data_IF_165950707494
#
_entry.id   IF_165950707494
#
_cell.length_a   1.000
_cell.length_b   1.000
_cell.length_c   1.000
_cell.angle_alpha   90.00
_cell.angle_beta   90.00
_cell.angle_gamma   90.00
#
_symmetry.space_group_name_H-M   'P 1'
#
loop_
_entity.id
_entity.type
_entity.pdbx_description
1 polymer ?
#
# COMPACT_ATOMS: atom_id res chain seq x y z
N UNK A 1 -17.22 6.43 9.70
CA UNK A 1 -17.19 7.84 10.76
C UNK A 1 -15.67 7.49 11.53
N UNK A 2 -14.94 5.67 11.85
CA UNK A 2 -14.00 6.04 12.58
C UNK A 2 -12.71 6.26 11.68
N UNK A 3 -12.75 6.06 10.32
CA UNK A 3 -11.52 6.23 9.57
C UNK A 3 -12.29 7.74 8.92
N UNK A 4 -13.18 8.17 8.77
CA UNK A 4 -13.23 9.69 8.69
C UNK A 4 -12.61 10.33 10.27
N UNK A 5 -12.75 10.19 11.12
CA UNK A 5 -12.16 10.56 12.44
C UNK A 5 -10.45 10.46 11.91
N UNK A 6 -9.71 8.89 12.13
CA UNK A 6 -8.64 8.85 11.75
C UNK A 6 -8.05 9.97 10.75
N UNK A 7 -8.58 10.03 9.85
CA UNK A 7 -8.35 10.94 8.17
C UNK A 7 -8.05 12.76 8.84
N UNK A 8 -9.37 12.79 10.02
CA UNK A 8 -8.90 14.69 9.93
C UNK A 8 -8.09 15.25 10.03
N UNK A 9 -6.87 14.75 10.57
CA UNK A 9 -5.69 15.22 10.58
C UNK A 9 -4.71 15.68 9.11
N UNK A 10 -5.27 14.64 8.39
CA UNK A 10 -5.12 14.97 6.96
C UNK A 10 -5.39 16.06 6.63
N UNK A 11 -5.07 17.05 5.63
CA UNK A 11 -5.46 18.47 4.74
C UNK A 11 -5.48 17.28 3.56
N UNK A 12 -5.07 16.19 2.94
CA UNK A 12 -5.12 15.90 1.61
C UNK A 12 -6.22 14.49 1.24
N UNK A 13 -6.87 14.43 2.18
CA UNK A 13 -7.98 13.92 1.98
C UNK A 13 -9.32 13.90 2.33
N UNK A 14 -11.03 14.11 2.67
CA UNK A 14 -11.49 14.44 2.55
C UNK A 14 -12.53 13.30 2.49
N UNK A 15 -13.42 12.53 3.35
CA UNK A 15 -14.27 11.54 3.35
C UNK A 15 -15.98 12.27 3.71
N UNK A 16 -16.23 11.61 2.65
CA UNK A 16 -18.02 12.72 3.12
C UNK A 16 -18.70 11.89 4.81
N UNK A 17 -19.61 13.19 4.78
CA UNK A 17 -20.39 13.00 6.16
C UNK A 17 -21.70 11.90 6.20
N UNK A 18 -21.71 11.37 7.15
CA UNK A 18 -22.82 10.40 6.93
C UNK A 18 -24.11 10.93 8.19
N UNK A 19 -25.18 11.06 7.42
CA UNK A 19 -26.36 11.97 7.31
C UNK A 19 -27.48 10.31 8.52
N UNK A 20 -26.81 10.22 9.80
CA UNK A 20 -27.77 9.62 10.46
C UNK A 20 -29.62 9.45 10.46
N UNK A 21 -29.81 10.73 10.63
CA UNK A 21 -30.97 10.87 10.39
C UNK A 21 -31.59 10.59 9.40
N UNK A 22 -30.97 10.49 7.82
CA UNK A 22 -31.71 10.59 6.74
C UNK A 22 -31.18 9.22 6.61
N UNK A 23 -30.69 8.29 7.50
CA UNK A 23 -29.88 6.89 6.99
C UNK A 23 -31.42 6.10 8.02
N UNK A 24 -30.90 4.94 7.11
CA UNK A 24 -31.69 3.38 7.45
C UNK A 24 -30.77 2.06 7.31
N UNK A 25 -31.26 0.54 7.73
CA UNK A 25 -30.77 -0.69 7.36
C UNK A 25 -30.72 -0.32 5.63
N UNK A 26 -31.31 0.41 5.13
CA UNK A 26 -30.94 -0.47 3.56
C UNK A 26 -30.77 1.39 2.25
N UNK A 27 -30.72 2.29 3.53
CA UNK A 27 -30.43 3.61 2.76
C UNK A 27 -29.42 3.96 3.79
N UNK A 28 -28.23 4.28 3.10
CA UNK A 28 -27.04 5.42 3.55
C UNK A 28 -27.21 6.55 2.70
N UNK A 29 -28.03 7.45 3.67
CA UNK A 29 -27.73 8.88 3.41
C UNK A 29 -26.03 9.29 3.27
N UNK A 30 -25.33 10.47 2.57
CA UNK A 30 -24.12 10.98 2.98
C UNK A 30 -24.06 12.48 2.09
N UNK A 31 -23.39 13.03 2.34
CA UNK A 31 -22.63 14.74 1.88
C UNK A 31 -22.39 14.36 0.13
N UNK A 32 -22.85 15.28 -0.26
CA UNK A 32 -22.11 15.12 -2.14
C UNK A 32 -21.13 15.89 -2.30
N UNK A 33 -19.77 15.13 -2.25
CA UNK A 33 -18.60 16.13 -2.23
C UNK A 33 -18.48 15.92 -4.02
N UNK A 34 -18.42 16.91 -5.06
CA UNK A 34 -17.94 17.20 -6.08
C UNK A 34 -16.37 17.18 -6.76
N UNK A 35 -16.32 15.60 -7.24
CA UNK A 35 -14.79 15.81 -7.92
C UNK A 35 -14.11 14.61 -9.13
N UNK A 36 -13.42 14.91 -9.53
CA UNK A 36 -13.14 13.55 -10.85
C UNK A 36 -12.89 12.47 -10.31
N UNK A 37 -13.22 11.38 -10.86
CA UNK A 37 -12.75 10.47 -10.91
C UNK A 37 -11.13 10.33 -10.94
N UNK A 38 -10.35 9.58 -10.17
CA UNK A 38 -9.02 9.29 -10.45
C UNK A 38 -8.48 8.57 -11.61
N UNK A 39 -9.55 7.61 -12.36
CA UNK A 39 -9.27 7.19 -13.93
C UNK A 39 -9.65 8.04 -14.86
N UNK A 40 -10.36 9.11 -14.71
CA UNK A 40 -10.40 9.90 -15.39
C UNK A 40 -9.54 11.32 -15.91
N UNK A 41 -8.68 10.09 -16.30
CA UNK A 41 -6.85 10.98 -16.78
C UNK A 41 -7.28 12.33 -17.72
N UNK A 42 -8.24 12.63 -18.84
CA UNK A 42 -8.34 13.85 -19.51
C UNK A 42 -8.82 14.78 -18.92
N UNK A 43 -9.94 14.79 -18.04
CA UNK A 43 -10.57 15.72 -17.12
C UNK A 43 -9.76 16.27 -15.95
N UNK A 44 -8.46 15.31 -15.47
CA UNK A 44 -7.52 15.30 -14.71
C UNK A 44 -6.72 16.48 -15.32
N UNK A 45 -6.10 16.22 -16.92
CA UNK A 45 -5.39 16.73 -17.13
C UNK A 45 -5.92 18.59 -17.93
N UNK A 46 -7.06 18.33 -17.97
CA UNK A 46 -7.59 19.54 -18.33
C UNK A 46 -7.68 20.82 -17.29
N UNK A 47 -8.01 19.85 -16.20
CA UNK A 47 -7.84 20.81 -14.68
C UNK A 47 -6.79 21.25 -14.21
N UNK A 48 -5.69 20.57 -14.85
CA UNK A 48 -4.35 20.91 -14.10
C UNK A 48 -3.98 19.87 -13.39
N UNK A 49 -4.42 19.01 -12.98
CA UNK A 49 -4.18 17.94 -11.43
C UNK A 49 -2.80 17.61 -11.67
N UNK A 50 -2.06 17.68 -11.18
CA UNK A 50 -0.49 17.15 -11.22
C UNK A 50 -0.64 15.48 -10.55
N UNK A 51 -0.70 14.70 -11.53
CA UNK A 51 -0.99 13.36 -11.25
C UNK A 51 -0.05 12.09 -11.12
N UNK A 52 1.30 12.90 -10.82
CA UNK A 52 2.26 12.24 -10.20
C UNK A 52 2.31 12.70 -8.27
N UNK A 53 1.65 13.66 -8.06
CA UNK A 53 1.11 14.16 -6.68
C UNK A 53 0.10 13.02 -6.68
N UNK A 54 -0.96 13.32 -7.37
CA UNK A 54 -1.86 12.34 -7.05
C UNK A 54 -2.13 10.78 -6.47
N UNK A 55 -0.98 10.34 -7.56
CA UNK A 55 -0.55 8.89 -7.20
C UNK A 55 0.50 8.61 -5.74
N UNK A 56 1.20 10.01 -5.72
CA UNK A 56 1.71 9.95 -4.21
C UNK A 56 0.55 10.44 -3.07
N UNK A 57 -0.01 11.20 -3.11
CA UNK A 57 -0.93 10.84 -2.22
C UNK A 57 -2.06 9.96 -1.70
N UNK A 58 -2.22 9.05 -2.91
CA UNK A 58 -3.26 8.14 -2.64
C UNK A 58 -2.47 6.94 -1.85
N UNK A 59 -0.98 7.02 -2.44
CA UNK A 59 -0.34 5.83 -1.69
C UNK A 59 -0.43 6.16 -0.08
N UNK A 60 -0.28 7.54 0.10
CA UNK A 60 0.60 8.36 1.70
C UNK A 60 -1.37 7.90 2.21
N UNK A 61 -2.11 8.28 1.51
CA UNK A 61 -3.34 8.15 2.25
C UNK A 61 -4.02 6.45 2.99
N UNK A 62 -3.54 5.65 1.72
CA UNK A 62 -4.00 4.20 2.64
C UNK A 62 -2.81 3.63 3.21
N UNK A 63 -1.73 4.05 3.13
CA UNK A 63 -0.81 3.34 3.97
C UNK A 63 -0.60 4.33 5.14
N UNK A 64 -1.08 5.57 5.23
CA UNK A 64 -1.73 5.97 6.48
C UNK A 64 -2.27 5.45 7.30
N UNK A 65 -3.24 5.14 6.77
CA UNK A 65 -4.26 4.34 7.25
C UNK A 65 -3.98 3.03 7.97
N UNK A 66 -2.80 2.16 6.98
CA UNK A 66 -2.55 1.08 7.73
C UNK A 66 -1.35 1.01 8.35
N UNK A 67 -0.37 1.95 8.48
CA UNK A 67 0.72 2.07 9.68
C UNK A 67 0.60 2.83 10.59
N UNK A 68 -0.39 4.11 10.58
CA UNK A 68 -0.37 4.81 11.92
C UNK A 68 -1.84 4.00 12.57
N UNK A 69 -2.90 3.53 11.69
CA UNK A 69 -4.04 3.19 12.59
C UNK A 69 -4.61 1.59 12.08
N UNK A 70 -5.19 1.30 13.49
CA UNK A 70 -5.55 -0.07 13.13
C UNK A 70 -7.07 -0.52 12.25
N UNK A 71 -7.00 0.25 11.46
CA UNK A 71 -8.57 0.05 10.72
C UNK A 71 -8.07 1.21 9.43
N UNK A 72 -8.06 0.03 8.42
CA UNK A 72 -7.68 1.26 6.80
C UNK A 72 -9.16 0.28 5.80
N UNK A 73 -8.99 1.19 4.45
CA UNK A 73 -9.90 1.40 3.51
C UNK A 73 -9.11 -0.49 3.04
N UNK A 74 -9.95 -1.34 3.03
CA UNK A 74 -9.23 -2.39 2.11
C UNK A 74 -9.64 -2.95 0.36
N UNK A 75 -10.57 -1.80 0.28
CA UNK A 75 -10.75 -2.02 -1.35
C UNK A 75 -10.48 -0.63 -1.95
N UNK A 76 -9.43 0.03 -2.02
CA UNK A 76 -9.15 1.19 -2.92
C UNK A 76 -9.86 1.18 -4.19
N UNK A 77 -11.12 0.46 -4.75
CA UNK A 77 -11.15 1.05 -6.29
C UNK A 77 -11.34 2.04 -6.89
N UNK A 78 -10.70 2.32 -7.77
CA UNK A 78 -10.55 3.02 -8.14
C UNK A 78 -11.76 4.58 -8.76
N UNK A 79 -12.49 3.75 -8.86
CA UNK A 79 -14.63 4.16 -8.87
C UNK A 79 -14.97 4.96 -7.44
N UNK A 80 -14.33 4.17 -6.10
CA UNK A 80 -14.17 4.89 -5.14
C UNK A 80 -13.66 6.53 -4.64
N UNK A 81 -12.76 6.44 -5.44
CA UNK A 81 -11.73 7.54 -4.96
C UNK A 81 -11.47 8.75 -6.19
N UNK A 82 -12.07 9.97 -5.70
CA UNK A 82 -12.10 11.06 -6.80
C UNK A 82 -11.11 11.82 -6.24
N UNK A 83 -11.23 13.09 -6.52
CA UNK A 83 -10.00 14.27 -6.11
C UNK A 83 -10.43 15.76 -6.66
N UNK A 84 -10.39 16.21 -5.78
CA UNK A 84 -11.11 17.95 -5.81
C UNK A 84 -10.39 18.64 -6.83
N UNK A 85 -10.25 19.83 -7.30
CA UNK A 85 -9.92 21.14 -8.16
C UNK A 85 -8.76 21.28 -7.46
N UNK A 86 -8.95 21.05 -6.08
CA UNK A 86 -7.56 21.86 -5.40
C UNK A 86 -6.11 20.24 -5.18
N UNK A 87 -6.54 19.04 -5.95
CA UNK A 87 -5.59 18.13 -5.47
C UNK A 87 -6.62 17.21 -4.35
N UNK A 88 -7.71 17.42 -3.47
CA UNK A 88 -7.61 16.76 -1.90
C UNK A 88 -8.58 15.81 -2.61
N UNK A 89 -8.10 14.44 -2.08
CA UNK A 89 -8.68 13.44 -2.63
C UNK A 89 -10.13 12.96 -1.66
N UNK A 90 -10.84 12.33 -1.97
CA UNK A 90 -12.58 12.31 -1.50
C UNK A 90 -12.46 10.36 -1.94
N UNK A 91 -12.74 9.87 -0.69
CA UNK A 91 -12.68 8.61 -0.19
C UNK A 91 -14.01 8.19 -0.67
N UNK A 92 -14.49 6.95 -1.15
CA UNK A 92 -16.04 7.07 -1.27
C UNK A 92 -16.59 5.44 -0.36
N UNK A 93 -17.38 5.05 -0.54
CA UNK A 93 -17.85 3.58 -0.27
C UNK A 93 -16.68 2.95 0.57
N UNK A 94 -17.03 2.55 1.58
CA UNK A 94 -16.26 1.98 2.90
C UNK A 94 -17.01 0.75 3.16
N UNK A 95 -17.46 -0.14 2.17
CA UNK A 95 -17.91 -1.58 2.32
C UNK A 95 -17.35 -2.74 2.78
N UNK A 96 -15.59 -2.37 2.67
CA UNK A 96 -14.65 -3.76 2.74
C UNK A 96 -13.85 -2.63 3.82
N UNK A 97 -13.55 -3.10 4.73
CA UNK A 97 -12.75 -2.19 5.71
C UNK A 97 -11.73 -3.55 6.53
N UNK A 98 -10.68 -3.32 6.18
CA UNK A 98 -9.30 -4.31 7.15
C UNK A 98 -9.50 -3.69 8.74
N UNK A 99 -9.17 -4.79 9.44
CA UNK A 99 -8.07 -4.43 10.61
C UNK A 99 -7.32 -5.62 11.02
N UNK A 100 -5.87 -4.58 11.34
CA UNK A 100 -4.60 -5.30 11.79
C UNK A 100 -4.38 -4.94 13.46
N UNK A 101 -4.14 -5.66 14.44
CA UNK A 101 -3.90 -5.42 15.44
C UNK A 101 -2.08 -4.52 15.68
N UNK A 102 -2.16 -3.91 16.76
CA UNK A 102 -0.76 -3.43 17.14
C UNK A 102 0.28 -3.94 16.29
N UNK A 103 0.77 -5.20 16.99
CA UNK A 103 1.86 -6.27 16.78
C UNK A 103 2.09 -6.58 15.33
N UNK A 104 0.77 -6.71 14.72
CA UNK A 104 0.62 -6.99 12.94
C UNK A 104 1.29 -5.66 12.51
N UNK A 105 1.10 -4.63 13.05
CA UNK A 105 1.27 -3.53 12.12
C UNK A 105 2.74 -2.99 12.62
N UNK A 106 3.69 -3.36 14.29
CA UNK A 106 4.84 -2.91 14.09
C UNK A 106 5.19 -4.17 13.56
N UNK A 107 4.79 -5.29 13.02
CA UNK A 107 6.02 -6.18 11.98
C UNK A 107 5.85 -5.31 10.56
N UNK A 108 4.89 -4.97 10.38
CA UNK A 108 4.82 -4.17 9.09
C UNK A 108 5.67 -3.21 8.60
N UNK A 109 5.72 -2.25 9.57
CA UNK A 109 6.18 -1.33 9.66
C UNK A 109 8.04 -1.91 9.77
N UNK A 110 8.14 -2.95 11.20
CA UNK A 110 10.03 -3.64 10.79
C UNK A 110 10.27 -3.73 9.36
N UNK A 111 9.54 -4.21 8.61
CA UNK A 111 9.32 -5.07 7.27
C UNK A 111 9.91 -3.65 6.35
N UNK A 112 8.95 -2.86 6.44
CA UNK A 112 9.36 -1.36 5.36
C UNK A 112 10.47 -1.05 5.86
N UNK A 113 11.02 -0.82 6.94
CA UNK A 113 11.97 -0.05 7.30
C UNK A 113 13.39 -1.25 6.94
N UNK A 114 13.45 -2.68 6.78
CA UNK A 114 14.20 -3.55 6.45
C UNK A 114 14.25 -3.17 4.66
N UNK A 115 13.20 -2.60 3.83
CA UNK A 115 13.55 -2.22 2.64
C UNK A 115 13.94 -1.12 2.14
N UNK A 116 13.95 0.24 3.47
CA UNK A 116 14.22 1.12 3.13
C UNK A 116 16.05 1.58 3.14
N UNK A 117 16.24 0.56 4.42
CA UNK A 117 17.45 0.44 4.96
C UNK A 117 18.22 -0.62 4.25
N UNK A 118 17.97 -0.97 3.09
CA UNK A 118 18.29 -2.12 2.13
C UNK A 118 19.04 -2.84 3.08
N UNK A 119 18.28 -3.87 3.49
CA UNK A 119 19.02 -4.90 5.11
C UNK A 119 18.06 -5.79 4.41
N UNK A 120 18.70 -7.04 3.93
CA UNK A 120 17.49 -8.13 3.48
C UNK A 120 18.03 -8.99 4.61
N UNK A 121 18.44 -8.89 5.73
CA UNK A 121 18.09 -9.66 6.96
C UNK A 121 17.18 -9.63 7.57
N UNK A 122 17.36 -8.37 8.08
CA UNK A 122 16.08 -7.65 8.93
C UNK A 122 14.59 -7.68 8.29
N UNK A 123 14.68 -7.42 6.72
CA UNK A 123 13.07 -7.91 6.18
C UNK A 123 13.05 -8.91 6.15
N UNK A 124 13.47 -10.27 5.88
CA UNK A 124 13.63 -11.69 5.97
C UNK A 124 13.06 -12.03 7.65
N UNK A 125 13.71 -11.57 8.73
CA UNK A 125 13.46 -11.56 9.71
C UNK A 125 11.79 -11.28 9.93
N UNK A 126 11.39 -9.95 9.57
CA UNK A 126 10.08 -9.50 9.40
C UNK A 126 9.01 -9.98 8.82
N UNK A 127 9.40 -10.81 7.72
CA UNK A 127 8.89 -11.40 6.35
C UNK A 127 8.49 -12.88 7.37
N UNK A 128 9.36 -12.93 8.28
CA UNK A 128 8.94 -14.89 8.66
C UNK A 128 8.20 -14.38 10.05
N UNK A 129 8.41 -13.14 10.92
CA UNK A 129 7.28 -12.55 12.05
C UNK A 129 6.00 -12.86 11.68
N UNK A 130 5.50 -11.90 10.48
CA UNK A 130 4.56 -12.23 9.63
C UNK A 130 3.54 -13.35 9.13
N UNK A 131 4.35 -14.05 9.66
CA UNK A 131 4.29 -15.67 8.74
C UNK A 131 3.90 -15.95 7.06
N UNK A 132 4.83 -14.73 6.37
CA UNK A 132 4.92 -14.75 5.17
C UNK A 132 5.56 -16.24 4.62
N UNK A 133 6.53 -16.36 5.15
CA UNK A 133 7.72 -17.81 4.87
C UNK A 133 7.30 -19.05 4.88
N UNK A 134 7.91 -20.12 4.61
CA UNK A 134 7.39 -21.40 4.78
C UNK A 134 7.88 -21.96 6.19
N UNK A 135 7.78 -22.85 7.06
CA UNK A 135 8.23 -23.51 7.73
C UNK A 135 9.91 -23.38 7.75
N UNK A 136 10.41 -24.43 6.68
CA UNK A 136 11.06 -24.77 6.35
C UNK A 136 11.97 -23.99 4.94
N UNK A 137 11.85 -22.72 4.92
CA UNK A 137 12.53 -21.86 4.28
C UNK A 137 14.24 -21.71 4.23
N UNK A 138 14.65 -21.44 3.36
CA UNK A 138 16.02 -21.45 2.99
C UNK A 138 16.83 -19.85 2.94
N UNK A 139 16.61 -19.36 4.14
CA UNK A 139 17.01 -17.93 3.95
C UNK A 139 18.08 -17.22 3.94
N UNK A 140 19.17 -18.14 3.01
CA UNK A 140 20.23 -17.29 2.40
C UNK A 140 19.67 -17.16 1.19
N UNK A 141 18.65 -18.20 0.28
CA UNK A 141 17.97 -18.11 -1.14
C UNK A 141 16.96 -16.71 -0.98
N UNK A 142 16.18 -16.38 0.39
CA UNK A 142 15.26 -15.53 0.75
C UNK A 142 15.70 -14.19 -0.01
N UNK A 143 17.08 -14.08 1.60
CA UNK A 143 17.86 -13.23 1.79
C UNK A 143 18.41 -12.64 0.31
N UNK A 144 19.05 -13.03 -0.60
CA UNK A 144 19.71 -13.19 -1.55
C UNK A 144 17.92 -12.58 -2.69
N UNK A 145 17.24 -13.12 -2.79
CA UNK A 145 16.12 -12.35 -3.69
C UNK A 145 15.86 -11.29 -2.85
N UNK A 146 15.36 -11.46 -1.54
CA UNK A 146 15.14 -9.86 -1.07
C UNK A 146 16.21 -8.35 -1.75
N UNK A 147 17.43 -9.07 -1.59
CA UNK A 147 18.65 -8.50 -2.34
C UNK A 147 18.57 -7.90 -3.63
N UNK A 148 18.10 -8.41 -4.25
CA UNK A 148 17.84 -8.32 -5.74
C UNK A 148 17.03 -7.60 -6.03
N UNK A 149 15.75 -7.69 -5.29
CA UNK A 149 14.64 -6.49 -5.32
C UNK A 149 14.79 -5.71 -5.35
N UNK A 150 15.71 -5.18 -3.55
CA UNK A 150 15.70 -3.73 -3.19
C UNK A 150 16.70 -3.66 -4.25
N UNK A 151 17.82 -3.53 -5.08
CA UNK A 151 17.98 -3.68 -6.15
C UNK A 151 17.39 -3.01 -7.39
N UNK A 152 16.35 -3.98 -7.70
CA UNK A 152 15.49 -3.68 -8.82
C UNK A 152 14.73 -2.21 -8.25
N UNK A 153 14.10 -2.02 -7.11
CA UNK A 153 13.50 -0.98 -6.29
C UNK A 153 13.87 0.59 -6.61
N UNK A 154 15.78 0.14 -6.62
CA UNK A 154 16.80 1.42 -6.57
C UNK A 154 16.65 1.57 -7.77
N UNK A 155 16.42 1.04 -9.11
CA UNK A 155 16.79 1.36 -10.14
C UNK A 155 17.51 0.85 -10.95
N UNK A 156 18.53 -0.04 -9.89
CA UNK A 156 19.68 -1.24 -10.27
C UNK A 156 19.24 -2.47 -10.90
N UNK A 157 18.87 -2.77 -12.39
CA UNK A 157 18.99 -4.02 -12.82
C UNK A 157 19.98 -4.86 -12.14
N UNK A 158 19.79 -6.30 -11.71
CA UNK A 158 20.51 -7.38 -11.04
C UNK A 158 21.00 -7.58 -12.85
N UNK A 159 22.16 -8.66 -12.93
CA UNK A 159 22.72 -9.17 -14.03
C UNK A 159 22.32 -10.33 -14.26
N UNK A 160 22.74 -10.71 -15.06
CA UNK A 160 22.29 -12.12 -15.79
C UNK A 160 22.67 -13.49 -14.59
N UNK A 161 23.96 -12.95 -14.21
CA UNK A 161 24.73 -13.59 -13.77
C UNK A 161 24.22 -13.86 -12.05
N UNK A 162 24.14 -12.84 -10.99
CA UNK A 162 23.03 -12.43 -10.11
C UNK A 162 21.82 -13.28 -10.15
N UNK A 163 21.21 -13.44 -11.27
CA UNK A 163 19.73 -14.29 -11.20
C UNK A 163 19.73 -15.72 -11.53
N UNK A 164 20.88 -16.11 -12.44
CA UNK A 164 21.01 -17.54 -12.38
C UNK A 164 21.27 -18.37 -11.20
N UNK A 165 22.59 -17.56 -10.22
CA UNK A 165 23.34 -17.73 -9.58
C UNK A 165 22.00 -17.69 -7.92
N UNK A 166 20.73 -17.03 -7.96
CA UNK A 166 19.62 -16.82 -7.04
C UNK A 166 18.99 -18.42 -7.27
N UNK A 167 18.88 -18.56 -8.95
CA UNK A 167 17.43 -19.72 -9.41
C UNK A 167 18.44 -20.83 -9.02
N UNK A 168 19.94 -21.60 -9.00
CA UNK A 168 20.21 -22.52 -9.27
C UNK A 168 20.72 -22.79 -7.73
N UNK A 169 20.77 -21.54 -6.27
CA UNK A 169 20.74 -21.48 -5.16
C UNK A 169 18.67 -22.30 -5.04
N UNK A 170 18.22 -21.56 -5.08
CA UNK A 170 16.66 -22.42 -4.80
C UNK A 170 16.47 -23.39 -5.52
N UNK A 171 17.14 -23.82 -6.56
CA UNK A 171 16.45 -25.53 -7.41
C UNK A 171 17.11 -26.31 -6.51
N UNK A 172 18.48 -26.46 -6.15
CA UNK A 172 19.02 -27.12 -5.00
C UNK A 172 18.48 -27.55 -3.57
N UNK A 173 17.84 -26.13 -3.21
CA UNK A 173 17.88 -25.89 -1.76
C UNK A 173 16.26 -25.94 -1.10
N UNK A 174 15.28 -25.83 -2.34
CA UNK A 174 13.29 -25.53 -2.07
C UNK A 174 12.83 -26.85 -2.86
N UNK A 175 12.14 -27.52 -2.19
CA UNK A 175 11.23 -28.22 -3.19
C UNK A 175 9.85 -27.34 -3.19
N UNK A 176 9.84 -26.82 -2.53
CA UNK A 176 8.46 -25.64 -2.22
C UNK A 176 8.12 -24.44 -2.47
N UNK A 177 7.01 -23.93 -3.14
CA UNK A 177 7.06 -22.18 -2.84
C UNK A 177 7.25 -21.51 -1.52
N UNK A 178 8.33 -20.74 -1.07
CA UNK A 178 8.82 -20.17 0.00
C UNK A 178 7.56 -19.26 0.91
N UNK A 179 7.01 -19.03 -0.25
CA UNK A 179 5.95 -17.68 0.63
C UNK A 179 4.39 -18.40 0.87
N UNK A 180 4.48 -18.01 1.57
CA UNK A 180 2.63 -17.77 2.31
C UNK A 180 2.24 -16.51 2.26
N UNK A 181 0.38 -16.81 2.32
CA UNK A 181 -0.17 -15.71 2.55
C UNK A 181 -1.26 -15.86 3.51
N UNK A 182 -0.62 -14.83 4.55
CA UNK A 182 -0.90 -15.20 5.85
C UNK A 182 -2.68 -14.85 6.02
N UNK A 183 -4.03 -15.30 6.69
CA UNK A 183 -5.33 -14.56 6.33
C UNK A 183 -5.31 -12.99 6.77
N UNK A 184 -5.13 -12.78 8.19
CA UNK A 184 -4.85 -11.64 8.49
C UNK A 184 -4.07 -10.47 7.95
N UNK A 185 -3.21 -11.17 6.64
CA UNK A 185 -2.35 -9.76 5.75
C UNK A 185 -3.48 -9.91 4.27
N UNK A 186 -4.21 -10.76 4.27
CA UNK A 186 -5.11 -11.03 2.75
C UNK A 186 -5.77 -9.27 2.43
N UNK A 187 -6.63 -8.83 2.83
CA UNK A 187 -7.13 -7.53 3.00
C UNK A 187 -5.69 -6.63 2.49
N UNK A 188 -4.96 -5.94 3.55
CA UNK A 188 -3.60 -5.99 2.75
C UNK A 188 -2.99 -5.88 1.88
N UNK A 189 -3.22 -7.25 1.35
CA UNK A 189 -1.97 -7.47 0.09
C UNK A 189 -3.06 -7.05 -1.40
N UNK A 190 -4.45 -7.29 -0.93
CA UNK A 190 -5.60 -6.82 -1.91
C UNK A 190 -5.08 -5.24 -1.79
N UNK A 191 -5.78 -4.37 -1.00
CA UNK A 191 -5.59 -2.88 -1.25
C UNK A 191 -3.91 -3.00 -1.73
N UNK A 192 -3.27 -3.19 -1.34
CA UNK A 192 -1.81 -2.75 -2.03
C UNK A 192 -1.87 -3.24 -3.69
N UNK A 193 -2.35 -4.26 -3.63
CA UNK A 193 -2.27 -4.75 -5.18
C UNK A 193 -3.15 -3.48 -6.11
N UNK A 194 -4.27 -3.49 -5.68
CA UNK A 194 -5.30 -2.10 -6.28
C UNK A 194 -4.75 -0.98 -5.99
N UNK A 195 -4.16 -0.50 -5.56
CA UNK A 195 -3.27 1.08 -5.26
C UNK A 195 -2.62 0.83 -6.93
N UNK A 196 -1.69 -0.03 -6.85
CA UNK A 196 -0.49 -0.29 -7.64
C UNK A 196 -1.25 -0.24 -8.97
N UNK A 197 -2.39 -0.46 -9.25
CA UNK A 197 -2.91 -0.92 -10.60
C UNK A 197 -3.33 1.22 -10.85
N UNK A 198 -3.62 1.31 -9.94
CA UNK A 198 -3.95 2.96 -10.14
C UNK A 198 -2.67 3.39 -10.39
N UNK A 199 -1.48 3.50 -10.10
CA UNK A 199 -0.43 3.97 -10.45
C UNK A 199 -0.02 3.69 -12.07
N UNK A 200 0.20 2.51 -12.27
CA UNK A 200 0.08 2.23 -14.10
C UNK A 200 -0.97 2.76 -14.61
N UNK A 201 -1.68 3.13 -14.15
CA UNK A 201 -3.07 3.85 -15.15
C UNK A 201 -2.45 4.89 -15.29
N UNK A 202 -2.14 6.20 -14.25
CA UNK A 202 -1.30 7.26 -14.50
C UNK A 202 -0.27 7.21 -15.64
N UNK A 203 0.64 6.03 -15.59
CA UNK A 203 2.23 6.10 -16.01
C UNK A 203 2.98 7.31 -15.83
N UNK A 204 2.87 7.24 -14.44
CA UNK A 204 3.66 8.29 -13.60
C UNK A 204 5.04 7.89 -13.13
N UNK A 205 6.20 8.74 -13.21
CA UNK A 205 7.24 7.53 -12.11
C UNK A 205 7.52 7.57 -11.05
N UNK A 206 7.10 6.39 -10.22
CA UNK A 206 6.64 6.32 -8.57
C UNK A 206 7.77 5.46 -8.39
N UNK A 207 8.30 5.70 -7.24
CA UNK A 207 9.10 5.69 -6.28
C UNK A 207 8.79 5.13 -4.69
N UNK A 208 7.81 3.95 -4.83
CA UNK A 208 7.01 3.69 -2.98
C UNK A 208 7.77 3.53 -2.62
N UNK A 209 9.05 2.79 -2.53
CA UNK A 209 9.76 3.10 -0.92
C UNK A 209 10.33 4.73 -0.69
N UNK A 210 10.25 5.75 -1.62
CA UNK A 210 10.66 7.26 -1.26
C UNK A 210 9.11 7.39 -0.34
N UNK A 211 8.20 7.41 -1.02
CA UNK A 211 6.72 7.88 -0.29
C UNK A 211 6.63 7.22 1.15
N UNK A 212 7.02 5.71 1.23
CA UNK A 212 7.13 5.40 2.51
C UNK A 212 7.72 5.78 3.67
N UNK A 213 8.96 6.01 2.90
CA UNK A 213 9.50 6.82 4.00
C UNK A 213 9.53 8.00 4.60
N UNK A 214 8.90 8.68 3.65
CA UNK A 214 8.14 9.72 4.06
C UNK A 214 6.91 9.48 5.28
N UNK A 215 6.18 8.72 4.84
CA UNK A 215 4.87 8.23 5.89
C UNK A 215 5.69 7.92 7.25
N UNK A 216 7.20 7.51 7.18
CA UNK A 216 7.54 6.72 8.83
C UNK A 216 8.56 7.79 9.24
N UNK A 217 8.94 8.54 8.31
CA UNK A 217 10.05 10.08 9.12
C UNK A 217 8.89 10.96 9.64
N UNK A 218 7.73 11.35 9.29
CA UNK A 218 6.91 12.14 9.96
C UNK A 218 6.49 12.08 11.46
N UNK A 219 7.10 10.75 12.06
CA UNK A 219 6.60 10.55 13.44
C UNK A 219 7.49 10.73 14.16
N UNK A 220 8.83 11.16 13.70
CA UNK A 220 10.24 11.16 14.15
C UNK A 220 10.15 13.05 15.39
#
# INVERSE_FOLDING_TARGET
KTIKKNMEPYDNVVIPEVHDDYSTKNILTMEYIPGIKVTDIQSLDEKGIDRQQLVIDVHKVFFTMLLKHSIFHADPHPGNISVKDDGTLILYDFGMIGRINDETRVKLVRLYLGLIEKNPPRTVTAMDELGMLAPDFNRQVIEKGIELSIKSMYGKKPDETEDEQLMNMANKTMSKFPFKLPKHLALYLRMSTIIEGIYHTHKVDFKFIKVLGQILEEES
#
